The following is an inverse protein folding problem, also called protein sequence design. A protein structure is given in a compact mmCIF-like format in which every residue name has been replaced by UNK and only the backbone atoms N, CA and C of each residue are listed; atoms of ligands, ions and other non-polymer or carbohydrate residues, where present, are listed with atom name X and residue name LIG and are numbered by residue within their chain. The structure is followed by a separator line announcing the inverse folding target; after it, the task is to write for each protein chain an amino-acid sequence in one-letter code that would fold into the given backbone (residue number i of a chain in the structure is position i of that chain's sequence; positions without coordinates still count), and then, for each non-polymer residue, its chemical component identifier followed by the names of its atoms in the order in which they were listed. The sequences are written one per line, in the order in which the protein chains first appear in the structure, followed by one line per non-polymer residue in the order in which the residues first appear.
data_IF_616959723967
#
_entry.id   IF_616959723967
#
_cell.length_a   1.000
_cell.length_b   1.000
_cell.length_c   1.000
_cell.angle_alpha   90.00
_cell.angle_beta   90.00
_cell.angle_gamma   90.00
#
_symmetry.space_group_name_H-M   'P 1'
#
loop_
_entity.id
_entity.type
_entity.pdbx_description
1 polymer ?
#
# COMPACT_ATOMS: atom_id res chain seq x y z
N UNK A 1 29.17 20.70 -6.48
CA UNK A 1 28.12 21.04 -7.01
C UNK A 1 26.81 20.17 -6.47
N UNK A 2 26.41 20.31 -5.41
CA UNK A 2 25.10 20.53 -4.70
C UNK A 2 24.03 20.80 -5.44
N UNK A 3 22.68 20.41 -5.96
CA UNK A 3 21.74 20.59 -6.78
C UNK A 3 20.59 19.36 -6.56
N UNK A 4 20.49 18.44 -5.83
CA UNK A 4 18.61 17.88 -5.15
C UNK A 4 17.81 18.89 -5.14
N UNK A 5 17.45 19.61 -6.00
CA UNK A 5 16.16 20.19 -5.41
C UNK A 5 15.20 19.47 -5.84
N UNK A 6 14.74 18.47 -5.14
CA UNK A 6 13.11 17.74 -4.57
C UNK A 6 12.56 18.51 -4.74
N UNK A 7 11.86 18.95 -5.62
CA UNK A 7 10.52 19.56 -5.99
C UNK A 7 8.80 18.52 -5.60
N UNK A 8 8.73 19.54 -3.84
CA UNK A 8 7.50 19.65 -3.53
C UNK A 8 6.37 19.36 -4.51
N UNK A 9 5.55 18.37 -4.40
CA UNK A 9 3.79 18.85 -4.44
C UNK A 9 3.47 19.07 -5.86
N UNK A 10 3.96 18.09 -7.20
CA UNK A 10 2.90 17.73 -8.20
C UNK A 10 1.24 16.95 -7.42
N UNK A 11 0.43 17.29 -8.09
CA UNK A 11 -0.97 16.97 -7.31
C UNK A 11 -1.09 15.27 -7.59
N UNK A 12 -2.40 14.98 -7.14
CA UNK A 12 -2.01 13.14 -6.94
C UNK A 12 -2.30 12.58 -8.60
N UNK A 13 -1.73 13.18 -9.43
CA UNK A 13 -2.09 12.58 -10.89
C UNK A 13 -0.35 11.19 -10.66
N UNK A 14 -0.52 10.16 -10.22
CA UNK A 14 0.30 8.93 -10.51
C UNK A 14 0.04 8.82 -12.02
N UNK A 15 0.31 7.71 -12.09
CA UNK A 15 0.34 7.26 -13.61
C UNK A 15 -0.74 6.76 -14.30
N UNK A 16 -2.08 6.68 -12.99
CA UNK A 16 -3.31 5.75 -13.27
C UNK A 16 -4.36 7.37 -13.58
N UNK A 17 -3.63 8.22 -13.74
CA UNK A 17 -4.95 9.67 -14.00
C UNK A 17 -4.11 10.33 -15.35
N UNK A 18 -4.03 8.83 -16.53
CA UNK A 18 -4.30 9.68 -17.70
C UNK A 18 -5.34 10.05 -18.28
N UNK A 19 -5.61 10.90 -18.44
CA UNK A 19 -7.14 11.73 -19.03
C UNK A 19 -7.12 11.52 -20.50
N UNK A 20 -6.00 10.87 -21.07
CA UNK A 20 -5.88 10.62 -22.73
C UNK A 20 -6.53 9.52 -23.37
N UNK A 21 -6.79 8.40 -22.61
CA UNK A 21 -7.85 7.34 -22.22
C UNK A 21 -8.77 7.24 -22.49
N UNK A 22 -9.54 8.61 -21.95
CA UNK A 22 -10.71 8.55 -21.39
C UNK A 22 -11.64 9.72 -22.69
N UNK A 23 -12.44 9.10 -23.56
CA UNK A 23 -13.27 9.75 -24.39
C UNK A 23 -13.67 11.57 -23.83
N UNK A 24 -13.32 12.68 -24.72
CA UNK A 24 -13.56 13.59 -24.07
C UNK A 24 -14.41 13.74 -23.18
N UNK A 25 -15.83 13.65 -23.65
CA UNK A 25 -16.74 13.69 -22.76
C UNK A 25 -17.08 13.14 -21.44
N UNK A 26 -16.41 12.30 -21.15
CA UNK A 26 -16.11 12.26 -20.32
C UNK A 26 -15.18 12.43 -19.29
N UNK A 27 -14.06 12.35 -19.91
CA UNK A 27 -13.35 13.33 -18.79
C UNK A 27 -13.39 14.43 -17.24
N UNK A 28 -14.09 15.34 -17.62
CA UNK A 28 -14.87 15.82 -16.58
C UNK A 28 -15.44 15.25 -15.63
N UNK A 29 -16.15 14.55 -15.58
CA UNK A 29 -16.56 13.61 -14.62
C UNK A 29 -15.94 12.72 -14.19
N UNK A 30 -14.54 12.26 -14.90
CA UNK A 30 -13.99 11.23 -14.40
C UNK A 30 -12.82 11.93 -13.63
N UNK A 31 -12.27 13.49 -13.66
CA UNK A 31 -11.69 13.77 -13.30
C UNK A 31 -12.48 14.50 -11.54
N UNK A 32 -13.67 14.59 -11.75
CA UNK A 32 -14.54 15.10 -10.94
C UNK A 32 -14.68 13.82 -9.42
N UNK A 33 -14.56 12.71 -10.36
CA UNK A 33 -15.21 11.50 -9.36
C UNK A 33 -13.59 10.96 -8.80
N UNK A 34 -12.31 11.60 -9.27
CA UNK A 34 -11.33 11.26 -8.96
C UNK A 34 -10.77 12.01 -7.96
N UNK A 35 -11.19 13.47 -7.86
CA UNK A 35 -11.05 14.91 -6.97
C UNK A 35 -12.03 14.03 -5.80
N UNK A 36 -13.52 13.68 -6.03
CA UNK A 36 -14.39 13.10 -5.08
C UNK A 36 -13.42 12.01 -3.90
N UNK A 37 -12.73 11.60 -4.68
CA UNK A 37 -12.08 9.76 -4.23
C UNK A 37 -10.75 10.52 -3.42
N UNK A 38 -9.90 11.37 -3.93
CA UNK A 38 -8.90 12.29 -3.45
C UNK A 38 -9.29 12.78 -2.03
N UNK A 39 -10.82 12.96 -1.56
CA UNK A 39 -10.97 13.47 -0.38
C UNK A 39 -11.05 12.16 0.34
N UNK A 40 -10.04 11.44 0.70
CA UNK A 40 -9.91 11.15 1.91
C UNK A 40 -10.27 11.82 3.20
N UNK A 41 -11.41 11.33 3.72
CA UNK A 41 -11.44 11.88 5.21
C UNK A 41 -9.79 11.80 5.83
N UNK A 42 -9.43 13.05 5.89
CA UNK A 42 -8.05 13.45 6.73
C UNK A 42 -8.35 12.42 8.02
N UNK A 43 -8.57 11.27 8.24
CA UNK A 43 -8.23 10.16 9.34
C UNK A 43 -7.48 9.51 9.07
N UNK A 44 -6.38 9.36 9.44
CA UNK A 44 -5.54 8.18 9.42
C UNK A 44 -6.64 7.35 9.71
N UNK A 45 -6.93 6.16 9.11
CA UNK A 45 -7.71 5.04 9.30
C UNK A 45 -7.01 4.21 10.03
N UNK A 46 -5.74 4.05 9.89
CA UNK A 46 -4.87 3.05 10.14
C UNK A 46 -4.65 3.39 12.10
N UNK A 47 -4.14 5.17 11.91
CA UNK A 47 -4.03 5.27 13.58
C UNK A 47 -5.20 4.96 14.26
N UNK A 48 -6.18 5.56 13.89
CA UNK A 48 -7.72 5.80 14.28
C UNK A 48 -8.03 3.91 14.55
N UNK A 49 -7.94 2.91 13.82
CA UNK A 49 -8.40 1.95 14.70
C UNK A 49 -7.29 1.42 15.47
N UNK A 50 -5.76 1.45 15.15
CA UNK A 50 -5.11 1.22 16.02
C UNK A 50 -5.47 1.92 17.38
N UNK A 51 -5.74 3.04 17.51
CA UNK A 51 -6.13 3.77 18.91
C UNK A 51 -7.20 3.23 19.82
N UNK A 52 -8.20 2.53 18.89
CA UNK A 52 -9.56 1.65 18.80
C UNK A 52 -9.73 -0.06 19.09
N UNK A 53 -8.46 -0.17 18.80
CA UNK A 53 -7.75 -1.32 19.67
C UNK A 53 -6.79 -1.40 20.84
N UNK A 54 -6.48 -0.50 20.79
CA UNK A 54 -5.25 -0.73 21.60
C UNK A 54 -6.60 0.22 23.35
N UNK A 55 -7.21 0.72 23.31
CA UNK A 55 -7.98 1.08 24.48
C UNK A 55 -9.23 -0.14 24.25
N UNK A 56 -9.74 -0.97 23.48
CA UNK A 56 -10.28 -2.53 24.06
C UNK A 56 -9.32 -3.23 24.83
N UNK A 57 -7.89 -3.17 24.38
CA UNK A 57 -6.72 -4.32 25.08
C UNK A 57 -6.76 -3.61 26.19
N UNK A 58 -6.44 -2.55 26.79
CA UNK A 58 -6.31 -1.51 27.92
C UNK A 58 -7.84 -2.13 28.88
N UNK A 59 -9.33 -2.00 28.34
CA UNK A 59 -10.29 -2.02 29.13
C UNK A 59 -10.12 -3.29 29.30
N UNK A 60 -9.76 -4.64 28.60
CA UNK A 60 -9.61 -6.07 28.89
C UNK A 60 -9.05 -6.27 29.79
N UNK A 61 -7.46 -5.27 30.01
CA UNK A 61 -6.87 -5.93 30.70
C UNK A 61 -7.06 -5.55 32.90
N UNK A 62 -7.91 -4.36 32.61
CA UNK A 62 -8.51 -3.15 33.75
C UNK A 62 -9.49 -4.56 34.01
N UNK A 63 -10.45 -5.10 33.41
CA UNK A 63 -10.85 -5.82 33.81
C UNK A 63 -11.01 -7.31 34.10
N UNK A 64 -9.72 -8.04 33.29
CA UNK A 64 -8.75 -9.03 34.03
C UNK A 64 -8.42 -8.88 35.57
N UNK A 65 -7.69 -7.78 35.82
CA UNK A 65 -6.92 -7.25 37.32
C UNK A 65 -7.98 -7.15 38.44
N UNK A 66 -9.18 -6.69 37.94
CA UNK A 66 -10.36 -6.69 38.93
C UNK A 66 -10.79 -8.27 38.85
N UNK A 67 -10.82 -8.97 37.89
CA UNK A 67 -11.64 -10.41 38.39
C UNK A 67 -10.42 -11.10 39.39
N UNK A 68 -9.21 -11.01 38.92
CA UNK A 68 -8.16 -11.21 39.45
C UNK A 68 -8.25 -10.99 41.17
N UNK A 69 -8.19 -9.90 41.50
CA UNK A 69 -8.30 -8.88 42.81
C UNK A 69 -9.76 -9.67 43.90
N UNK A 70 -10.75 -10.32 42.82
CA UNK A 70 -11.53 -11.23 43.65
C UNK A 70 -12.90 -10.18 44.24
N UNK A 71 -12.89 -8.79 42.99
CA UNK A 71 -13.93 -7.95 43.38
C UNK A 71 -15.05 -8.66 42.85
N UNK A 72 -16.34 -8.41 42.97
CA UNK A 72 -17.25 -9.16 42.63
C UNK A 72 -18.08 -8.62 40.79
N UNK A 73 -17.38 -8.26 40.04
CA UNK A 73 -17.57 -7.98 38.63
C UNK A 73 -18.90 -7.89 38.44
N UNK A 74 -20.10 -7.58 38.52
CA UNK A 74 -21.29 -7.55 37.91
C UNK A 74 -21.35 -7.46 36.12
N UNK A 75 -20.48 -8.69 35.71
CA UNK A 75 -20.84 -8.90 34.04
C UNK A 75 -22.15 -9.04 33.63
N UNK A 76 -22.68 -7.68 32.70
CA UNK A 76 -23.68 -8.16 32.15
C UNK A 76 -23.28 -8.79 30.91
N UNK A 77 -23.71 -9.92 31.37
CA UNK A 77 -23.85 -11.16 30.15
C UNK A 77 -23.92 -10.84 28.81
N UNK A 78 -24.91 -10.32 27.97
CA UNK A 78 -25.97 -9.36 27.16
C UNK A 78 -24.40 -8.33 26.85
N UNK A 79 -23.71 -7.52 27.36
CA UNK A 79 -22.84 -6.76 27.09
C UNK A 79 -21.55 -7.31 27.23
N UNK A 80 -21.18 -9.04 27.36
CA UNK A 80 -20.22 -9.57 27.21
C UNK A 80 -20.08 -10.33 25.82
N UNK A 81 -21.54 -10.58 25.55
CA UNK A 81 -21.65 -11.16 24.09
C UNK A 81 -21.78 -10.39 23.27
N UNK A 82 -22.12 -9.03 23.10
CA UNK A 82 -21.77 -8.19 22.20
C UNK A 82 -20.39 -7.39 22.04
N UNK A 83 -19.52 -7.44 23.57
CA UNK A 83 -18.48 -7.29 22.94
C UNK A 83 -17.90 -8.40 22.24
N UNK A 84 -17.55 -9.34 22.55
CA UNK A 84 -17.04 -10.72 21.64
C UNK A 84 -17.37 -10.90 20.78
N UNK A 85 -18.79 -10.62 20.04
CA UNK A 85 -19.20 -10.41 18.55
C UNK A 85 -18.66 -9.30 18.21
N UNK A 86 -18.49 -8.04 18.78
CA UNK A 86 -18.03 -6.94 18.19
C UNK A 86 -16.48 -7.07 17.17
N UNK A 87 -15.26 -7.70 18.45
CA UNK A 87 -14.30 -8.36 18.11
C UNK A 87 -14.02 -9.12 17.22
N UNK A 88 -14.84 -9.79 16.86
CA UNK A 88 -15.07 -10.58 15.90
C UNK A 88 -15.38 -10.29 14.84
N UNK A 89 -16.38 -9.44 14.59
CA UNK A 89 -16.30 -8.08 13.35
C UNK A 89 -15.42 -7.51 13.08
N UNK A 90 -14.43 -6.95 13.99
CA UNK A 90 -13.13 -5.91 13.64
C UNK A 90 -12.42 -6.96 13.23
N UNK A 91 -12.23 -8.07 13.60
CA UNK A 91 -11.21 -8.62 13.05
C UNK A 91 -10.99 -9.60 11.69
N UNK A 92 -12.69 -10.09 11.67
CA UNK A 92 -12.95 -10.55 10.04
C UNK A 92 -12.96 -9.04 8.92
N UNK A 93 -13.11 -7.51 9.50
CA UNK A 93 -12.91 -6.63 8.77
C UNK A 93 -11.03 -6.58 8.43
N UNK A 94 -10.35 -6.97 8.71
CA UNK A 94 -9.15 -5.98 9.30
C UNK A 94 -8.82 -7.20 8.36
N UNK A 95 -9.19 -8.88 8.44
CA UNK A 95 -8.62 -9.68 6.99
C UNK A 95 -9.02 -8.99 5.91
N UNK A 96 -10.09 -8.91 5.30
CA UNK A 96 -11.03 -8.22 4.60
C UNK A 96 -10.12 -7.14 3.96
N UNK A 97 -9.71 -6.44 4.71
CA UNK A 97 -8.83 -5.11 4.40
C UNK A 97 -7.90 -5.79 4.21
N UNK A 98 -6.40 -6.43 4.10
CA UNK A 98 -5.19 -7.44 4.65
C UNK A 98 -5.42 -7.87 2.66
N UNK A 99 -6.79 -8.93 2.50
CA UNK A 99 -6.90 -9.12 1.45
C UNK A 99 -6.99 -8.50 0.16
N UNK A 100 -7.54 -7.41 0.20
CA UNK A 100 -7.40 -5.95 -0.86
C UNK A 100 -6.35 -5.02 -0.85
N UNK A 101 -5.19 -5.38 0.00
CA UNK A 101 -4.43 -4.70 0.27
C UNK A 101 -3.27 -5.23 -0.58
N UNK A 102 -3.14 -7.21 -0.29
CA UNK A 102 -2.66 -7.90 -1.09
C UNK A 102 -3.21 -7.84 -2.62
N UNK A 103 -4.45 -8.06 -2.81
CA UNK A 103 -4.67 -7.74 -4.29
C UNK A 103 -4.32 -6.20 -5.12
N UNK A 104 -4.51 -4.79 -4.55
CA UNK A 104 -3.94 -4.11 -4.79
C UNK A 104 -2.30 -4.55 -5.13
N UNK A 105 -2.02 -4.95 -3.95
CA UNK A 105 -0.17 -5.08 -4.20
C UNK A 105 0.41 -6.10 -5.84
N UNK A 106 -0.29 -7.23 -5.75
CA UNK A 106 -0.58 -7.70 -6.85
C UNK A 106 -0.77 -6.70 -8.10
N UNK A 107 -2.13 -6.27 -8.39
CA UNK A 107 -2.12 -5.11 -9.58
C UNK A 107 -1.26 -4.33 -9.49
N UNK A 108 -0.78 -3.45 -8.77
CA UNK A 108 0.49 -2.91 -8.71
C UNK A 108 1.63 -3.35 -9.47
N UNK A 109 1.99 -4.08 -9.07
CA UNK A 109 3.23 -5.58 -9.57
C UNK A 109 2.89 -6.07 -11.09
N UNK A 110 2.01 -6.04 -11.27
CA UNK A 110 1.29 -7.10 -12.88
C UNK A 110 0.76 -5.39 -13.84
N UNK A 111 0.49 -4.17 -13.06
CA UNK A 111 0.51 -3.15 -13.89
C UNK A 111 1.59 -2.22 -13.69
N UNK A 112 2.56 -2.18 -13.47
CA UNK A 112 4.40 -1.87 -13.29
C UNK A 112 5.03 -2.79 -14.75
N UNK A 113 3.99 -3.84 -15.18
CA UNK A 113 4.73 -4.60 -16.16
C UNK A 113 6.09 -5.60 -15.24
N UNK A 114 6.20 -6.33 -15.36
CA UNK A 114 7.73 -7.15 -15.05
C UNK A 114 8.85 -6.19 -15.32
N UNK A 115 9.14 -5.44 -14.22
CA UNK A 115 10.37 -4.59 -14.09
C UNK A 115 11.58 -5.13 -15.39
N UNK A 116 11.78 -6.01 -16.30
CA UNK A 116 12.12 -6.93 -17.62
C UNK A 116 11.33 -6.71 -19.03
N UNK A 117 10.39 -6.01 -19.39
CA UNK A 117 9.70 -5.71 -20.45
C UNK A 117 10.48 -5.66 -21.95
N UNK A 118 11.94 -5.29 -21.37
CA UNK A 118 12.91 -5.06 -22.78
C UNK A 118 13.30 -6.73 -22.17
N UNK A 119 13.04 -7.18 -23.21
CA UNK A 119 14.36 -8.16 -23.64
C UNK A 119 15.65 -7.38 -23.74
N UNK A 120 16.19 -7.92 -22.63
CA UNK A 120 17.78 -8.07 -22.78
C UNK A 120 18.62 -8.37 -23.92
N UNK A 121 18.88 -8.30 -25.50
CA UNK A 121 19.49 -9.11 -26.17
C UNK A 121 21.08 -9.29 -25.71
N UNK A 122 20.73 -10.36 -24.98
CA UNK A 122 22.59 -10.58 -24.35
C UNK A 122 23.16 -11.22 -25.69
N UNK A 123 22.73 -11.88 -26.55
CA UNK A 123 23.28 -11.78 -28.21
C UNK A 123 24.06 -10.37 -28.45
N UNK A 124 23.27 -9.64 -28.66
CA UNK A 124 23.89 -7.88 -29.31
C UNK A 124 24.86 -7.85 -27.91
N UNK A 125 24.44 -7.84 -27.04
CA UNK A 125 25.39 -7.18 -25.38
C UNK A 125 27.14 -8.10 -25.50
N UNK A 126 26.90 -9.70 -25.64
CA UNK A 126 28.18 -10.24 -26.09
C UNK A 126 28.97 -9.95 -27.13
N UNK A 127 28.48 -9.51 -28.36
CA UNK A 127 29.00 -9.19 -29.82
C UNK A 127 29.60 -8.05 -29.60
N UNK A 128 29.42 -6.65 -28.58
CA UNK A 128 29.52 -5.54 -28.46
C UNK A 128 30.61 -5.89 -27.62
N UNK A 129 30.68 -6.70 -27.01
CA UNK A 129 31.90 -6.84 -25.50
C UNK A 129 33.04 -7.58 -26.32
N UNK A 130 32.97 -8.60 -27.45
CA UNK A 130 33.57 -9.11 -28.09
C UNK A 130 34.90 -8.39 -29.02
N UNK A 131 34.04 -7.38 -29.70
CA UNK A 131 34.33 -6.27 -30.68
C UNK A 131 35.33 -5.62 -29.24
N UNK A 132 35.51 -4.98 -28.40
CA UNK A 132 35.49 -4.13 -27.60
C UNK A 132 37.21 -4.86 -27.37
N UNK A 133 36.78 -5.85 -26.54
CA UNK A 133 37.65 -6.84 -26.26
C UNK A 133 38.99 -7.38 -27.29
N UNK A 134 38.52 -7.19 -28.90
CA UNK A 134 39.73 -7.29 -29.74
C UNK A 134 40.46 -5.85 -30.21
N UNK A 135 39.37 -4.83 -30.08
CA UNK A 135 40.17 -3.27 -29.97
C UNK A 135 41.24 -3.34 -29.41
N UNK A 136 41.28 -4.02 -27.94
CA UNK A 136 41.62 -4.22 -26.74
C UNK A 136 43.43 -4.61 -26.94
N UNK A 137 42.86 -6.02 -27.39
CA UNK A 137 44.30 -6.82 -27.84
C UNK A 137 45.34 -6.45 -28.79
N UNK A 138 44.24 -5.74 -30.16
CA UNK A 138 45.05 -4.93 -31.32
C UNK A 138 45.61 -3.68 -30.09
N UNK A 139 45.04 -2.97 -29.77
CA UNK A 139 46.23 -2.00 -29.08
C UNK A 139 47.43 -2.41 -28.20
N UNK A 140 47.18 -3.56 -28.01
CA UNK A 140 48.30 -4.47 -27.09
C UNK A 140 49.02 -4.91 -27.40
N UNK A 141 49.48 -4.94 -28.71
CA UNK A 141 50.06 -5.73 -29.46
C UNK A 141 50.32 -7.17 -29.85
N UNK A 142 48.63 -8.00 -29.83
CA UNK A 142 48.72 -9.41 -30.12
C UNK A 142 48.27 -10.06 -28.66
#
# INVERSE_FOLDING_TARGET
MDDMTWGGAGGPGGPFAVPDSVPEADRAAVLAAVARAGEAKDTDGVAFTSSLFWSYVADLKRDFDEMRAGREVSLDAEALKRAVKSARDVREALVLMKQERDKVDKLRKDLAGGVGGGCLDLGAARDEIGRRLACLRRAGGG
#
